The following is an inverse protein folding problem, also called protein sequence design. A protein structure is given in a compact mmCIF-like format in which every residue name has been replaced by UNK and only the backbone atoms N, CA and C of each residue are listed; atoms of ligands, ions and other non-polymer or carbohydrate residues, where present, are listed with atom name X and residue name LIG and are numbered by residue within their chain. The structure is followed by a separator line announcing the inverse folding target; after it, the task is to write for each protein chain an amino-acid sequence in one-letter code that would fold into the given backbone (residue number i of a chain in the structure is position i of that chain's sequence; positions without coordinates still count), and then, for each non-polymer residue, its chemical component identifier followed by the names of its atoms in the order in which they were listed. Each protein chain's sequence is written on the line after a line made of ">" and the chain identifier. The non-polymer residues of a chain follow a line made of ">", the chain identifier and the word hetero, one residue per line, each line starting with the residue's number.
data_IF_567980064659
#
_entry.id   IF_567980064659
#
_cell.length_a   1.000
_cell.length_b   1.000
_cell.length_c   1.000
_cell.angle_alpha   90.00
_cell.angle_beta   90.00
_cell.angle_gamma   90.00
#
_symmetry.space_group_name_H-M   'P 1'
#
loop_
_entity.id
_entity.type
_entity.pdbx_description
1 polymer ?
#
# COMPACT_ATOMS: atom_id res chain seq x y z
N UNK A 1 63.57 -47.01 -4.93
CA UNK A 1 62.65 -45.67 -5.10
C UNK A 1 61.54 -45.45 -4.78
N UNK A 2 61.04 -44.85 -3.59
CA UNK A 2 59.62 -44.54 -2.98
C UNK A 2 59.42 -43.26 -3.35
N UNK A 3 57.77 -43.55 -4.10
CA UNK A 3 57.30 -42.33 -4.75
C UNK A 3 56.62 -42.08 -3.82
N UNK A 4 56.30 -40.51 -3.16
CA UNK A 4 55.72 -39.80 -2.18
C UNK A 4 54.36 -39.54 -2.88
N UNK A 5 52.79 -39.64 -2.68
CA UNK A 5 51.85 -39.30 -3.18
C UNK A 5 51.73 -38.44 -2.28
N UNK A 6 51.62 -37.19 -2.74
CA UNK A 6 50.90 -35.77 -1.70
C UNK A 6 49.17 -35.52 -2.26
N UNK A 7 48.69 -36.44 -0.94
CA UNK A 7 47.15 -35.95 -1.45
C UNK A 7 47.00 -34.47 -0.88
N UNK A 8 46.74 -33.53 -1.72
CA UNK A 8 46.26 -32.44 -1.27
C UNK A 8 44.74 -32.37 -1.05
N UNK A 9 44.34 -32.33 0.01
CA UNK A 9 42.77 -32.18 0.50
C UNK A 9 42.21 -30.56 0.31
N UNK A 10 41.68 -29.91 -1.16
CA UNK A 10 41.22 -29.25 -0.72
C UNK A 10 39.57 -28.88 -0.41
N UNK A 11 39.96 -28.66 0.77
CA UNK A 11 38.84 -28.14 1.95
C UNK A 11 37.83 -26.86 1.00
N UNK A 12 36.65 -27.42 0.56
CA UNK A 12 35.83 -26.40 -0.15
C UNK A 12 35.28 -25.84 0.61
N UNK A 13 35.34 -24.65 1.91
CA UNK A 13 34.71 -23.92 2.50
C UNK A 13 33.40 -23.32 1.67
N UNK A 14 32.61 -24.02 1.83
CA UNK A 14 30.88 -23.46 1.34
C UNK A 14 30.78 -22.45 2.26
N UNK A 15 30.76 -20.94 1.83
CA UNK A 15 30.00 -19.84 2.84
C UNK A 15 28.58 -19.96 2.31
N UNK A 16 28.26 -20.61 3.30
CA UNK A 16 26.76 -19.87 3.32
C UNK A 16 26.51 -18.39 3.40
N UNK A 17 26.04 -17.81 2.49
CA UNK A 17 25.42 -16.54 2.80
C UNK A 17 24.47 -16.70 3.27
N UNK A 18 23.92 -16.35 4.56
CA UNK A 18 22.62 -16.31 4.83
C UNK A 18 22.05 -14.42 4.84
N UNK A 19 21.79 -14.55 3.95
CA UNK A 19 20.69 -13.52 3.38
C UNK A 19 20.03 -13.19 4.73
N UNK A 20 20.41 -12.17 5.61
CA UNK A 20 19.41 -11.49 6.22
C UNK A 20 18.25 -10.75 5.35
N UNK A 21 17.34 -11.21 5.10
CA UNK A 21 16.34 -10.76 4.59
C UNK A 21 15.35 -9.98 5.87
N UNK A 22 15.67 -8.55 5.71
CA UNK A 22 14.99 -7.21 6.90
C UNK A 22 13.41 -7.51 6.70
N UNK A 23 13.02 -8.22 7.83
CA UNK A 23 11.15 -8.89 7.57
C UNK A 23 10.57 -7.43 7.56
N UNK A 24 9.55 -7.65 6.53
CA UNK A 24 8.70 -6.20 6.17
C UNK A 24 8.34 -5.79 7.80
N UNK A 25 8.20 -4.35 7.39
CA UNK A 25 6.81 -4.00 8.64
C UNK A 25 5.63 -3.64 8.00
N UNK A 26 5.13 -3.93 7.10
CA UNK A 26 4.32 -3.91 6.32
C UNK A 26 3.94 -5.80 5.99
N UNK A 27 2.52 -6.08 6.40
CA UNK A 27 1.95 -7.21 5.93
C UNK A 27 1.80 -7.25 4.77
N UNK A 28 1.95 -8.94 3.68
CA UNK A 28 1.45 -8.75 2.57
C UNK A 28 0.54 -8.19 1.98
N UNK A 29 0.55 -7.21 0.80
CA UNK A 29 -1.28 -7.15 0.06
C UNK A 29 -1.76 -7.71 0.22
N UNK A 30 -3.44 -7.47 0.99
CA UNK A 30 -4.23 -8.81 0.69
C UNK A 30 -5.60 -7.74 -0.40
N UNK A 31 -6.20 -8.61 -1.01
CA UNK A 31 -7.25 -8.47 -1.79
C UNK A 31 -8.83 -8.39 -0.99
N UNK A 32 -9.05 -7.14 -1.25
CA UNK A 32 -10.72 -7.76 -0.31
C UNK A 32 -11.85 -7.69 -1.57
N UNK A 33 -13.37 -8.33 -0.93
CA UNK A 33 -14.40 -8.34 -1.35
C UNK A 33 -14.29 -6.63 -2.03
N UNK A 34 -15.03 -6.82 -3.58
CA UNK A 34 -15.51 -6.07 -4.08
C UNK A 34 -16.60 -5.30 -3.74
N UNK A 35 -17.26 -4.22 -3.30
CA UNK A 35 -18.93 -4.06 -2.96
C UNK A 35 -19.48 -3.87 -3.86
N UNK A 36 -20.83 -4.95 -3.22
CA UNK A 36 -21.58 -4.93 -4.32
C UNK A 36 -22.39 -3.31 -4.72
N UNK A 37 -22.36 -2.73 -3.91
CA UNK A 37 -22.45 -1.16 -4.01
C UNK A 37 -21.53 -0.26 -4.76
N UNK A 38 -20.19 -0.93 -4.94
CA UNK A 38 -19.47 -0.22 -6.10
C UNK A 38 -19.74 1.02 -7.59
N UNK A 39 -20.83 0.49 -7.99
CA UNK A 39 -21.10 1.52 -9.33
C UNK A 39 -22.07 2.12 -8.48
N UNK A 40 -22.32 2.71 -7.31
CA UNK A 40 -22.86 3.58 -6.99
C UNK A 40 -22.31 5.36 -6.98
N UNK A 41 -22.94 6.08 -7.60
CA UNK A 41 -22.39 7.27 -7.59
C UNK A 41 -23.08 8.06 -6.80
N UNK A 42 -22.87 8.76 -5.93
CA UNK A 42 -23.44 9.64 -4.63
C UNK A 42 -22.76 10.73 -4.71
N UNK A 43 -23.56 11.76 -4.34
CA UNK A 43 -23.48 13.39 -3.77
C UNK A 43 -23.40 13.77 -2.13
N UNK A 44 -23.62 12.75 -1.87
CA UNK A 44 -23.84 12.78 -0.30
C UNK A 44 -23.63 11.40 0.52
N UNK A 45 -22.82 11.25 1.63
CA UNK A 45 -22.50 9.96 2.29
C UNK A 45 -23.96 10.01 3.13
N UNK A 46 -24.72 10.29 2.91
CA UNK A 46 -25.89 9.84 4.08
C UNK A 46 -26.64 8.43 3.58
N UNK A 47 -26.52 7.55 4.40
CA UNK A 47 -26.83 6.10 4.27
C UNK A 47 -25.60 5.23 3.03
N UNK A 48 -24.42 6.22 2.70
CA UNK A 48 -23.34 5.21 2.43
C UNK A 48 -23.00 4.07 3.80
N UNK A 49 -22.66 2.93 3.36
CA UNK A 49 -21.91 2.15 4.01
C UNK A 49 -21.00 1.34 3.15
N UNK A 50 -19.60 0.67 4.12
CA UNK A 50 -18.50 0.84 3.04
C UNK A 50 -17.97 -0.60 3.96
N UNK A 51 -17.98 -1.59 2.94
CA UNK A 51 -17.18 -3.14 4.00
C UNK A 51 -16.21 -3.18 4.77
N UNK A 52 -15.17 -2.03 4.66
CA UNK A 52 -13.98 -1.99 5.35
C UNK A 52 -13.30 -0.79 5.44
N UNK A 53 -12.59 -0.53 6.54
CA UNK A 53 -12.20 1.00 7.14
C UNK A 53 -10.80 0.91 7.28
N UNK A 54 -10.01 1.50 6.22
CA UNK A 54 -10.20 2.62 5.15
C UNK A 54 -11.04 1.62 4.08
N UNK A 55 -11.62 2.47 3.20
CA UNK A 55 -12.38 1.25 2.40
C UNK A 55 -11.92 1.19 1.21
N UNK A 56 -11.76 -0.03 0.40
CA UNK A 56 -11.26 -0.29 -0.69
C UNK A 56 -11.98 -0.52 -2.20
N UNK A 57 -13.25 0.08 -1.97
CA UNK A 57 -14.45 -0.40 -3.11
C UNK A 57 -15.87 0.84 -1.84
N UNK A 58 -16.85 0.71 -3.43
CA UNK A 58 -18.17 0.73 -2.48
C UNK A 58 -18.28 2.23 -3.27
N UNK A 59 -19.44 3.06 -2.50
CA UNK A 59 -20.19 4.27 -2.61
C UNK A 59 -19.22 4.68 -2.92
N UNK A 60 -18.88 6.23 -4.24
CA UNK A 60 -18.21 7.03 -3.98
C UNK A 60 -18.84 8.46 -5.01
N UNK A 61 -18.12 9.32 -5.14
CA UNK A 61 -18.29 10.35 -5.75
C UNK A 61 -18.20 10.47 -7.28
N UNK A 62 -18.61 10.74 -8.16
CA UNK A 62 -18.27 10.81 -9.71
C UNK A 62 -17.23 11.52 -10.12
N UNK A 63 -16.72 12.51 -9.28
CA UNK A 63 -15.45 13.14 -9.24
C UNK A 63 -14.37 12.72 -8.92
N UNK A 64 -13.50 12.03 -8.98
CA UNK A 64 -12.27 12.07 -7.99
C UNK A 64 -11.49 13.04 -7.76
N UNK A 65 -11.08 13.26 -6.18
CA UNK A 65 -9.83 14.27 -6.40
C UNK A 65 -8.85 14.08 -6.99
N UNK A 66 -7.94 15.46 -6.81
CA UNK A 66 -7.26 15.18 -7.29
C UNK A 66 -5.37 14.55 -6.60
N UNK A 67 -4.44 14.17 -6.94
CA UNK A 67 -3.34 13.26 -6.37
C UNK A 67 -2.83 14.11 -5.75
N UNK A 68 -2.09 14.14 -4.29
CA UNK A 68 -0.69 14.97 -4.06
C UNK A 68 -0.93 14.72 -2.36
N UNK A 69 -0.56 15.55 -1.51
CA UNK A 69 -0.54 15.40 -0.41
C UNK A 69 -2.10 16.65 0.11
N UNK A 70 -2.47 15.61 1.29
CA UNK A 70 -3.20 16.62 1.97
C UNK A 70 -3.58 16.52 3.50
N UNK A 71 -3.58 17.34 3.71
CA UNK A 71 -3.25 18.10 5.26
C UNK A 71 -4.88 17.73 6.08
N UNK A 72 -5.93 17.03 5.97
CA UNK A 72 -6.86 16.46 6.22
C UNK A 72 -7.18 15.07 5.68
N UNK A 73 -8.63 14.51 6.67
CA UNK A 73 -8.87 13.59 6.37
C UNK A 73 -9.80 12.79 5.14
N UNK A 74 -9.54 12.28 4.23
CA UNK A 74 -10.36 12.28 2.84
C UNK A 74 -11.75 11.91 3.56
N UNK A 75 -12.66 11.95 3.11
CA UNK A 75 -14.32 11.21 2.98
C UNK A 75 -14.06 10.13 2.73
N UNK A 76 -14.83 9.02 3.05
CA UNK A 76 -15.10 7.62 2.29
C UNK A 76 -15.02 7.48 0.82
N UNK A 77 -16.33 8.54 0.90
CA UNK A 77 -16.41 9.11 -0.70
C UNK A 77 -15.39 9.69 -1.75
N UNK A 78 -14.74 10.10 -1.07
CA UNK A 78 -13.40 10.67 -2.49
C UNK A 78 -12.72 9.75 -2.35
N UNK A 79 -12.03 8.80 -1.01
CA UNK A 79 -11.03 7.67 -1.02
C UNK A 79 -11.84 6.69 -1.97
N UNK A 80 -12.83 6.40 -2.55
CA UNK A 80 -13.04 5.03 -3.37
C UNK A 80 -13.05 5.87 -4.39
N UNK A 81 -13.76 7.40 -4.76
CA UNK A 81 -13.59 7.92 -5.92
C UNK A 81 -12.23 7.77 -6.79
N UNK A 82 -10.98 8.17 -5.83
CA UNK A 82 -9.85 8.38 -6.54
C UNK A 82 -9.55 6.76 -6.63
N UNK A 83 -9.72 5.62 -5.77
CA UNK A 83 -9.00 4.45 -5.87
C UNK A 83 -9.89 4.07 -6.87
N UNK A 84 -11.29 4.27 -7.51
CA UNK A 84 -11.50 3.66 -8.59
C UNK A 84 -11.30 4.54 -10.26
N UNK A 85 -10.70 5.83 -9.86
CA UNK A 85 -9.67 6.18 -10.78
C UNK A 85 -8.56 5.55 -11.29
N UNK A 86 -8.08 4.86 -10.41
CA UNK A 86 -6.75 3.64 -10.49
C UNK A 86 -5.95 4.51 -9.71
N UNK A 87 -5.62 5.38 -8.79
CA UNK A 87 -4.93 6.22 -7.73
C UNK A 87 -4.98 5.03 -6.68
N UNK A 88 -3.65 5.69 -5.86
CA UNK A 88 -3.48 4.95 -4.54
C UNK A 88 -3.37 6.06 -3.49
N UNK A 89 -3.75 5.49 -2.25
CA UNK A 89 -4.28 6.36 -1.32
C UNK A 89 -3.01 5.69 -0.19
N UNK A 90 -2.23 6.72 0.41
CA UNK A 90 -1.17 6.06 1.66
C UNK A 90 -1.76 6.84 2.76
N UNK A 91 -2.32 6.48 3.76
CA UNK A 91 -3.16 6.67 4.68
C UNK A 91 -1.93 6.63 5.79
N UNK A 92 -2.39 7.65 6.77
CA UNK A 92 -1.39 7.58 8.00
C UNK A 92 -1.80 7.89 9.10
N UNK A 93 -1.49 7.48 10.80
CA UNK A 93 -2.05 8.34 11.27
C UNK A 93 -0.97 9.20 12.31
N UNK A 94 -1.51 10.49 12.62
CA UNK A 94 -0.78 11.44 12.79
C UNK A 94 0.05 11.31 14.02
N UNK A 95 -0.56 10.78 15.03
CA UNK A 95 0.07 10.41 16.31
C UNK A 95 1.32 9.00 16.63
N UNK A 96 1.47 8.55 15.03
CA UNK A 96 2.15 7.37 14.96
C UNK A 96 3.45 6.88 13.64
N UNK A 97 2.93 7.71 13.38
CA UNK A 97 4.46 8.27 11.76
C UNK A 97 5.52 8.96 12.54
N UNK A 98 5.74 9.69 13.60
CA UNK A 98 6.94 9.80 14.21
C UNK A 98 8.19 10.74 13.21
N UNK A 99 9.06 10.24 12.88
CA UNK A 99 9.78 11.64 12.26
C UNK A 99 10.20 10.88 10.82
N UNK A 100 8.59 10.35 10.18
CA UNK A 100 8.85 9.81 9.04
C UNK A 100 8.02 10.25 8.19
N UNK A 101 7.07 11.90 8.92
CA UNK A 101 5.81 11.80 7.67
C UNK A 101 6.67 12.41 6.37
N UNK A 102 7.77 13.07 6.64
CA UNK A 102 8.86 13.31 5.27
C UNK A 102 8.86 12.83 4.29
N UNK A 103 9.72 11.81 4.39
CA UNK A 103 9.93 10.76 4.08
C UNK A 103 8.12 10.18 3.09
N UNK A 104 6.99 9.99 4.26
CA UNK A 104 5.83 9.36 3.57
C UNK A 104 5.29 10.55 2.50
N UNK A 105 5.31 11.77 2.71
CA UNK A 105 5.15 12.99 1.88
C UNK A 105 5.88 12.78 0.02
N UNK A 106 6.89 12.23 0.58
CA UNK A 106 7.76 11.69 -1.04
C UNK A 106 7.21 10.99 -1.63
N UNK A 107 5.97 10.40 -1.43
CA UNK A 107 5.72 9.09 -1.66
C UNK A 107 4.19 9.77 -3.03
N UNK A 108 3.87 10.95 -2.56
CA UNK A 108 2.68 12.13 -3.17
C UNK A 108 3.29 12.16 -4.97
N UNK A 109 2.18 11.91 -5.16
CA UNK A 109 2.33 12.50 -7.03
C UNK A 109 0.43 12.33 -7.62
N UNK A 110 0.90 12.87 -8.40
CA UNK A 110 -1.05 12.52 -9.81
C UNK A 110 -1.78 11.77 -9.70
N UNK A 111 -0.92 10.61 -8.96
CA UNK A 111 -1.78 9.03 -9.24
C UNK A 111 -2.10 8.85 -7.32
N UNK A 112 -1.03 9.41 -6.62
CA UNK A 112 -1.27 9.12 -5.05
C UNK A 112 -0.99 10.12 -4.07
N UNK A 113 -2.07 9.99 -3.60
CA UNK A 113 -2.17 10.48 -2.60
C UNK A 113 -1.53 10.41 -1.04
N UNK A 114 -1.99 11.29 -0.32
CA UNK A 114 -0.60 10.97 0.90
C UNK A 114 -1.79 11.83 2.10
N UNK A 115 -2.54 11.60 2.91
CA UNK A 115 -3.12 11.98 4.33
C UNK A 115 -3.45 11.56 5.52
N UNK A 116 -3.44 12.21 6.43
CA UNK A 116 -3.77 11.98 7.71
C UNK A 116 -4.55 11.07 7.92
N UNK A 117 -4.80 10.32 8.64
CA UNK A 117 -6.25 9.44 9.16
C UNK A 117 -6.25 8.91 11.05
N UNK A 118 -6.28 9.76 11.68
CA UNK A 118 -6.60 9.66 12.77
C UNK A 118 -7.47 8.39 13.78
N UNK A 119 -7.90 7.70 12.80
CA UNK A 119 -8.80 6.80 13.30
C UNK A 119 -8.23 5.51 12.90
N UNK A 120 -6.94 5.35 12.30
CA UNK A 120 -6.59 4.05 12.30
C UNK A 120 -6.11 3.93 13.23
N UNK A 121 -5.80 2.45 13.52
CA UNK A 121 -5.30 1.69 14.65
C UNK A 121 -4.08 1.47 14.69
N UNK A 122 -3.76 1.66 13.14
CA UNK A 122 -2.09 1.19 12.79
C UNK A 122 -1.50 2.68 12.52
N UNK A 123 0.03 2.87 12.54
CA UNK A 123 0.86 3.50 11.74
C UNK A 123 0.33 4.10 10.54
N UNK A 124 0.24 3.16 9.33
CA UNK A 124 0.41 3.31 7.95
C UNK A 124 -0.46 2.41 7.17
N UNK A 125 -1.29 2.77 6.30
CA UNK A 125 -2.19 1.93 5.21
C UNK A 125 -1.92 2.68 4.21
N UNK A 126 -1.70 1.51 3.51
CA UNK A 126 -2.24 1.88 1.81
C UNK A 126 -3.37 0.91 1.08
N UNK A 127 -4.23 1.96 0.30
CA UNK A 127 -5.00 1.24 -0.42
C UNK A 127 -4.99 1.20 -1.56
N UNK A 128 -5.73 0.92 -2.43
CA UNK A 128 -5.85 0.67 -4.15
C UNK A 128 -7.17 0.10 -4.07
N UNK A 129 -7.72 0.37 -5.38
CA UNK A 129 -8.95 0.00 -6.12
C UNK A 129 -9.22 -2.35 -5.64
N UNK A 130 -9.60 -2.60 -4.24
CA UNK A 130 -10.07 -4.00 -4.09
C UNK A 130 -8.62 -4.48 -3.05
N UNK A 131 -7.74 -3.37 -3.21
CA UNK A 131 -6.37 -4.27 -2.25
C UNK A 131 -5.69 -2.82 -1.13
N UNK A 132 -5.13 -3.34 -0.40
CA UNK A 132 -4.64 -2.76 1.20
C UNK A 132 -3.38 -3.59 1.74
N UNK A 133 -2.36 -2.84 1.63
CA UNK A 133 -0.96 -3.25 2.60
C UNK A 133 -1.25 -2.31 3.99
N UNK A 134 -1.10 -2.77 5.18
CA UNK A 134 -1.10 -2.80 6.55
C UNK A 134 0.04 -2.45 6.89
N UNK A 135 1.06 -1.76 7.64
CA UNK A 135 2.03 -1.16 8.26
C UNK A 135 2.57 -0.82 9.15
N UNK A 136 3.21 -2.22 10.58
CA UNK A 136 3.45 -1.76 11.47
C UNK A 136 3.77 -0.49 12.44
N UNK A 137 4.96 -0.44 11.40
CA UNK A 137 5.60 0.86 11.02
C UNK A 137 6.17 1.28 9.61
N UNK A 138 6.88 2.83 9.36
CA UNK A 138 6.92 3.09 7.84
C UNK A 138 7.90 1.99 7.74
N UNK A 139 7.44 1.71 6.51
CA UNK A 139 8.12 0.78 5.38
C UNK A 139 7.95 1.59 3.87
N UNK A 140 8.93 2.42 3.68
CA UNK A 140 8.99 2.86 2.32
C UNK A 140 9.51 2.00 1.16
N UNK A 141 9.56 0.89 1.57
CA UNK A 141 10.24 -0.27 0.29
C UNK A 141 8.75 -0.64 0.01
N UNK A 142 8.56 -1.07 0.99
CA UNK A 142 7.06 -1.88 0.96
C UNK A 142 5.65 -1.26 0.32
N UNK A 143 5.74 0.25 0.67
CA UNK A 143 4.81 1.13 0.45
C UNK A 143 5.56 1.61 -1.21
N UNK A 144 6.30 1.24 -1.34
CA UNK A 144 6.58 1.67 -3.10
C UNK A 144 6.67 0.65 -3.97
N UNK A 145 6.54 -0.61 -3.26
CA UNK A 145 6.30 -1.93 -4.14
C UNK A 145 5.00 -1.84 -4.31
N UNK A 146 4.16 -1.72 -3.34
CA UNK A 146 2.57 -1.45 -3.44
C UNK A 146 2.07 -0.86 -4.43
N UNK A 147 2.73 0.70 -4.54
CA UNK A 147 2.17 1.86 -5.39
C UNK A 147 2.54 1.37 -6.82
N UNK A 148 3.93 0.84 -6.93
CA UNK A 148 4.28 0.47 -8.12
C UNK A 148 3.35 -0.94 -8.91
N UNK A 149 2.62 -1.79 -8.04
CA UNK A 149 2.00 -2.91 -8.28
C UNK A 149 0.35 -2.83 -8.40
N UNK A 150 -0.13 -1.20 -7.90
CA UNK A 150 -1.44 -1.45 -7.83
C UNK A 150 -1.61 -0.24 -8.60
N UNK A 151 -1.12 1.52 -8.88
CA UNK A 151 -1.13 2.12 -9.74
C UNK A 151 -1.97 2.12 -11.13
N UNK A 152 -3.18 2.58 -11.59
CA UNK A 152 -3.58 1.99 -12.64
C UNK A 152 -4.53 1.00 -13.01
N UNK A 153 -4.19 0.02 -12.13
CA UNK A 153 -5.21 -1.37 -12.18
C UNK A 153 -6.44 -1.23 -11.90
N UNK A 154 -7.25 -0.37 -11.58
CA UNK A 154 -8.91 -0.27 -11.25
C UNK A 154 -9.63 -0.23 -12.66
N UNK A 155 -9.10 0.02 -13.63
CA UNK A 155 -9.43 0.81 -15.19
C UNK A 155 -9.59 -0.57 -15.65
N UNK A 156 -8.98 -1.58 -15.58
CA UNK A 156 -9.04 -3.29 -16.40
C UNK A 156 -9.94 -3.49 -15.82
N UNK A 157 -10.72 -3.51 -15.01
CA UNK A 157 -11.88 -4.26 -14.38
C UNK A 157 -13.55 -3.31 -14.81
N UNK A 158 -13.40 -2.18 -15.40
CA UNK A 158 -14.75 -1.65 -15.73
C UNK A 158 -14.81 -1.74 -17.32
N UNK A 159 -13.87 -2.11 -17.78
CA UNK A 159 -13.50 -2.23 -19.87
C UNK A 159 -14.19 -3.83 -20.19
N UNK A 160 -15.43 -3.87 -19.54
CA UNK A 160 -15.74 -5.29 -19.48
C UNK A 160 -17.51 -5.16 -20.12
#
# INVERSE_FOLDING_TARGET
>A
MRKFFVCVNLLLLLLTQTACTAESDCDIPRQEPLSASSSFHLLESVGAVWDSSPPTSGPHYPIAPAGGIYDFTLSSLEQVAFLESGGVIVQYHPNRIENNLGKLTLLANNNVIVSPNPTLDIPVIGTAWTWKISCKNFDTTALRGFITDYVGKAEANHRK
#
